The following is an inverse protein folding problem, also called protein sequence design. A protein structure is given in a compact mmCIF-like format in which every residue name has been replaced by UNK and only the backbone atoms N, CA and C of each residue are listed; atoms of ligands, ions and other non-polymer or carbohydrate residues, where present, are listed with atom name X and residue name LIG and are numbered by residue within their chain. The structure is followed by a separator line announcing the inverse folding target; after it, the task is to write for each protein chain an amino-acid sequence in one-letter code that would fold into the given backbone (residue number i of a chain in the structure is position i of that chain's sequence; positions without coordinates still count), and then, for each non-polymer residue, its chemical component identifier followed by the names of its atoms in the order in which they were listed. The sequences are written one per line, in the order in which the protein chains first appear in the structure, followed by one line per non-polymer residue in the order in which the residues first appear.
data_IF_899577333478
#
_entry.id   IF_899577333478
#
_cell.length_a   1.000
_cell.length_b   1.000
_cell.length_c   1.000
_cell.angle_alpha   90.00
_cell.angle_beta   90.00
_cell.angle_gamma   90.00
#
_symmetry.space_group_name_H-M   'P 1'
#
loop_
_entity.id
_entity.type
_entity.pdbx_description
1 polymer ?
#
# COMPACT_ATOMS: atom_id res chain seq x y z
N UNK A 1 14.44 24.69 -23.23
CA UNK A 1 14.23 24.65 -21.85
C UNK A 1 14.23 23.06 -21.23
N UNK A 2 15.34 23.03 -20.66
CA UNK A 2 15.75 21.45 -20.09
C UNK A 2 14.65 21.29 -19.13
N UNK A 3 13.78 20.53 -19.56
CA UNK A 3 12.53 19.95 -18.33
C UNK A 3 13.23 19.56 -17.11
N UNK A 4 13.58 20.19 -16.49
CA UNK A 4 14.01 19.88 -15.20
C UNK A 4 12.80 18.35 -14.59
N UNK A 5 13.01 17.28 -14.72
CA UNK A 5 12.16 16.54 -14.06
C UNK A 5 11.41 17.23 -12.69
N UNK A 6 10.06 16.87 -12.64
CA UNK A 6 9.47 16.73 -11.22
C UNK A 6 10.03 15.69 -10.54
N UNK A 7 10.37 15.78 -9.20
CA UNK A 7 10.24 14.28 -8.00
C UNK A 7 8.80 14.04 -7.93
N UNK A 8 8.39 12.70 -7.94
CA UNK A 8 6.92 13.11 -7.38
C UNK A 8 6.90 12.44 -5.82
N UNK A 9 5.72 12.41 -5.69
CA UNK A 9 5.51 12.39 -4.04
C UNK A 9 5.52 10.58 -4.14
N UNK A 10 5.73 10.03 -2.87
CA UNK A 10 5.51 8.77 -2.72
C UNK A 10 4.80 8.83 -1.42
N UNK A 11 3.40 8.88 -1.91
CA UNK A 11 2.36 8.33 -1.26
C UNK A 11 1.85 6.64 -0.18
N UNK A 12 2.51 6.67 0.84
CA UNK A 12 2.27 5.68 1.60
C UNK A 12 0.68 5.42 2.21
N UNK A 13 0.01 4.43 2.46
CA UNK A 13 -1.07 4.15 3.24
C UNK A 13 -0.40 3.64 4.88
N UNK A 14 -1.60 4.35 5.84
CA UNK A 14 -1.36 3.95 7.13
C UNK A 14 -2.52 3.52 7.68
N UNK A 15 -2.82 2.11 8.58
CA UNK A 15 -4.09 2.17 8.86
C UNK A 15 -4.33 2.40 10.36
N UNK A 16 -2.66 2.81 10.96
CA UNK A 16 -2.34 2.92 12.38
C UNK A 16 -1.73 4.10 12.43
N UNK A 17 -1.63 4.62 13.47
CA UNK A 17 -0.33 5.85 14.18
C UNK A 17 0.76 5.25 14.28
N UNK A 18 1.47 3.78 14.52
CA UNK A 18 2.27 3.60 14.43
C UNK A 18 3.09 2.84 12.86
N UNK A 19 1.67 2.54 11.91
CA UNK A 19 2.26 2.43 10.42
C UNK A 19 2.70 3.45 10.01
N UNK A 20 2.13 5.12 10.10
CA UNK A 20 2.07 6.27 10.03
C UNK A 20 3.74 6.38 9.97
N UNK A 21 4.06 7.02 11.21
CA UNK A 21 5.37 6.87 11.70
C UNK A 21 6.66 6.06 11.07
N UNK A 22 5.99 4.68 10.91
CA UNK A 22 7.23 3.66 10.32
C UNK A 22 6.93 3.91 8.65
N UNK A 23 6.14 4.35 8.23
CA UNK A 23 6.08 5.00 6.24
C UNK A 23 6.85 6.14 6.27
N UNK A 24 6.78 6.99 7.05
CA UNK A 24 7.27 8.31 7.10
C UNK A 24 9.57 8.01 7.30
N UNK A 25 9.43 7.42 8.65
CA UNK A 25 10.72 6.93 8.72
C UNK A 25 11.63 6.07 7.41
N UNK A 26 10.88 5.39 6.53
CA UNK A 26 11.34 4.33 5.63
C UNK A 26 11.06 5.11 4.27
N UNK A 27 10.64 6.76 4.41
CA UNK A 27 10.81 7.58 3.61
C UNK A 27 9.84 8.15 2.66
N UNK A 28 8.39 8.00 3.59
CA UNK A 28 7.16 8.18 2.39
C UNK A 28 7.24 10.07 2.76
N UNK A 29 7.38 10.62 1.35
CA UNK A 29 6.78 11.73 1.34
C UNK A 29 5.29 12.13 2.03
N UNK A 30 4.61 11.69 1.74
CA UNK A 30 2.80 11.57 2.22
C UNK A 30 2.48 10.35 2.84
N UNK A 31 1.30 10.72 3.65
CA UNK A 31 0.68 9.46 4.14
C UNK A 31 -0.57 9.76 4.10
N UNK A 32 -1.70 8.92 3.50
CA UNK A 32 -3.15 8.80 3.42
C UNK A 32 -3.22 7.97 5.05
N UNK A 33 -4.50 8.23 5.30
CA UNK A 33 -5.04 7.85 6.74
C UNK A 33 -6.69 7.69 6.28
N UNK A 34 -7.17 6.91 7.73
CA UNK A 34 -8.96 6.98 7.74
C UNK A 34 -9.09 7.70 8.77
N UNK A 35 -9.85 8.49 9.24
CA UNK A 35 -10.62 8.84 9.66
C UNK A 35 -11.85 8.21 9.99
N UNK A 36 -12.45 8.21 11.45
CA UNK A 36 -13.71 7.80 11.82
C UNK A 36 -14.87 8.04 11.24
N UNK A 37 -14.98 8.88 10.54
CA UNK A 37 -16.62 9.31 9.76
C UNK A 37 -16.01 9.63 8.20
N UNK A 38 -16.61 9.37 7.12
CA UNK A 38 -16.87 10.10 5.93
C UNK A 38 -15.90 8.97 5.22
N UNK A 39 -15.15 7.77 5.84
CA UNK A 39 -14.16 7.00 5.18
C UNK A 39 -14.70 5.38 4.43
N UNK A 40 -14.13 5.25 3.29
CA UNK A 40 -14.83 3.49 2.95
C UNK A 40 -14.10 2.73 4.00
N UNK A 41 -13.45 2.47 4.68
CA UNK A 41 -12.86 1.33 5.50
C UNK A 41 -13.35 1.74 6.93
N UNK A 42 -14.69 1.99 7.29
CA UNK A 42 -14.90 2.12 8.62
C UNK A 42 -14.99 0.88 9.68
N UNK A 43 -14.24 0.22 9.71
CA UNK A 43 -14.07 -1.45 9.93
C UNK A 43 -12.94 -1.69 10.33
N UNK A 44 -11.67 -0.85 9.45
CA UNK A 44 -10.02 -0.75 9.53
C UNK A 44 -9.90 0.07 11.21
N UNK A 45 -8.74 -0.46 12.09
CA UNK A 45 -8.47 0.65 12.71
C UNK A 45 -8.11 1.99 11.94
N UNK A 46 -9.08 3.11 12.17
CA UNK A 46 -9.44 4.52 12.33
C UNK A 46 -8.92 5.11 12.68
N UNK A 47 -8.09 6.09 12.70
CA UNK A 47 -7.58 7.42 13.42
C UNK A 47 -8.81 7.98 14.82
N UNK A 48 -8.47 8.24 15.35
CA UNK A 48 -9.21 9.28 16.59
C UNK A 48 -8.68 10.65 15.89
N UNK A 49 -8.75 11.97 16.96
CA UNK A 49 -8.32 12.75 16.51
C UNK A 49 -7.33 13.17 16.90
N UNK A 50 -6.96 12.74 18.13
CA UNK A 50 -5.96 13.13 19.41
C UNK A 50 -4.22 12.01 18.14
N UNK A 51 -5.05 11.03 17.96
CA UNK A 51 -3.99 10.02 16.56
C UNK A 51 -3.94 10.68 15.82
N UNK A 52 -4.63 11.17 14.59
CA UNK A 52 -4.38 12.40 14.07
C UNK A 52 -3.69 13.72 13.83
N UNK A 53 -4.05 14.18 14.95
CA UNK A 53 -2.86 15.51 15.65
C UNK A 53 -1.93 14.39 15.95
N UNK A 54 -1.12 13.71 16.43
CA UNK A 54 0.13 13.29 16.91
C UNK A 54 0.62 12.67 15.49
N UNK A 55 -0.26 11.91 14.96
CA UNK A 55 0.46 11.38 12.98
C UNK A 55 0.37 13.28 12.62
N UNK A 56 -0.08 13.97 12.42
CA UNK A 56 0.58 15.30 12.12
C UNK A 56 1.44 16.16 12.26
N UNK A 57 1.62 15.99 13.58
CA UNK A 57 2.66 16.69 14.19
C UNK A 57 3.92 16.01 14.03
N UNK A 58 3.77 14.67 13.71
CA UNK A 58 4.76 13.98 13.66
C UNK A 58 5.47 13.45 12.17
N UNK A 59 4.70 13.97 11.09
CA UNK A 59 4.71 14.13 9.70
C UNK A 59 5.63 15.38 9.05
N UNK A 60 4.84 16.47 10.28
CA UNK A 60 5.57 17.96 9.44
C UNK A 60 6.89 17.95 10.40
N UNK A 61 7.25 17.72 11.68
CA UNK A 61 8.49 17.37 12.06
C UNK A 61 9.30 16.71 11.60
N UNK A 62 9.20 15.99 10.10
CA UNK A 62 9.78 15.45 9.09
C UNK A 62 9.69 15.86 7.48
N UNK A 63 8.83 16.58 7.25
CA UNK A 63 8.81 16.91 6.36
C UNK A 63 8.14 16.21 5.35
N UNK A 64 7.20 15.70 6.46
CA UNK A 64 5.96 14.59 5.27
C UNK A 64 4.81 15.37 5.52
N UNK A 65 3.80 14.92 4.51
CA UNK A 65 2.36 15.61 4.30
C UNK A 65 1.33 14.10 5.44
N UNK A 66 0.08 14.37 5.73
CA UNK A 66 -0.78 13.41 6.08
C UNK A 66 -2.49 13.67 5.33
N UNK A 67 -3.04 13.09 4.58
CA UNK A 67 -4.30 12.97 3.50
C UNK A 67 -5.15 12.38 4.43
N UNK A 68 -6.31 12.44 4.99
CA UNK A 68 -7.58 12.10 5.29
C UNK A 68 -8.30 11.56 4.31
N UNK A 69 -8.88 10.70 4.21
CA UNK A 69 -9.65 10.09 3.04
C UNK A 69 -11.10 9.90 3.93
N UNK A 70 -11.88 10.75 2.94
CA UNK A 70 -13.18 10.98 3.29
C UNK A 70 -13.88 10.43 2.44
N UNK A 71 -13.90 9.47 1.49
CA UNK A 71 -14.12 9.14 0.45
C UNK A 71 -15.78 7.74 -0.06
N UNK A 72 -16.08 7.84 1.25
CA UNK A 72 -17.30 7.24 0.84
C UNK A 72 -18.64 7.82 0.09
N UNK A 73 -19.27 7.55 -0.54
CA UNK A 73 -20.47 8.55 -1.62
C UNK A 73 -21.74 7.98 -0.47
N UNK A 74 -21.99 9.39 -0.12
CA UNK A 74 -23.21 9.75 0.52
C UNK A 74 -24.67 9.64 0.91
N UNK A 75 -25.16 9.33 1.64
CA UNK A 75 -26.71 9.49 0.67
C UNK A 75 -27.70 10.24 1.89
N UNK A 76 -29.08 10.60 1.66
CA UNK A 76 -29.26 11.51 2.27
C UNK A 76 -29.41 11.69 4.23
N UNK A 77 -28.45 12.86 4.52
CA UNK A 77 -28.73 12.67 6.02
C UNK A 77 -26.94 12.16 5.94
N UNK A 78 -26.34 11.72 5.32
CA UNK A 78 -25.15 10.94 5.59
C UNK A 78 -24.38 12.65 6.10
N UNK A 79 -24.66 13.57 4.98
CA UNK A 79 -23.57 14.58 5.21
C UNK A 79 -23.84 15.14 6.35
N UNK A 80 -24.51 15.22 7.07
CA UNK A 80 -24.93 16.41 8.45
C UNK A 80 -23.51 15.81 9.37
N UNK A 81 -23.06 16.77 9.47
CA UNK A 81 -22.14 17.21 10.94
C UNK A 81 -20.55 17.21 9.81
N UNK A 82 -20.35 16.89 9.02
CA UNK A 82 -19.22 16.66 7.42
C UNK A 82 -18.42 18.05 7.91
N UNK A 83 -19.44 19.70 7.79
CA UNK A 83 -18.62 20.84 8.22
C UNK A 83 -17.84 20.90 8.80
N UNK A 84 -18.25 21.13 10.38
CA UNK A 84 -17.94 21.13 11.93
C UNK A 84 -16.34 19.82 11.62
N UNK A 85 -16.83 18.90 11.15
CA UNK A 85 -15.39 17.82 10.83
C UNK A 85 -14.52 18.43 10.20
N UNK A 86 -14.53 18.91 8.90
CA UNK A 86 -13.60 19.60 7.90
C UNK A 86 -13.33 20.72 8.82
N UNK A 87 -13.55 21.44 9.29
CA UNK A 87 -13.05 22.54 10.31
C UNK A 87 -12.01 22.24 10.85
N UNK A 88 -12.47 21.13 11.84
CA UNK A 88 -11.86 20.29 13.07
C UNK A 88 -10.50 20.07 12.51
N UNK A 89 -10.66 19.30 11.23
CA UNK A 89 -8.97 18.81 10.07
C UNK A 89 -7.91 19.93 9.91
N UNK A 90 -8.60 20.92 9.19
CA UNK A 90 -8.40 21.91 8.67
C UNK A 90 -7.08 22.87 9.99
N UNK A 91 -8.24 23.22 11.22
CA UNK A 91 -7.67 23.91 12.56
C UNK A 91 -6.54 23.07 12.75
N UNK A 92 -6.34 21.35 12.22
CA UNK A 92 -5.32 20.61 13.62
C UNK A 92 -4.39 20.70 12.51
N UNK A 93 -4.48 21.62 11.40
CA UNK A 93 -3.38 21.54 10.12
C UNK A 93 -3.28 20.36 9.28
N UNK A 94 -4.56 19.54 9.16
CA UNK A 94 -4.37 19.00 8.19
C UNK A 94 -3.58 19.32 6.29
N UNK A 95 -3.17 18.83 5.95
CA UNK A 95 -2.80 18.60 4.60
C UNK A 95 -3.89 18.99 3.49
N UNK A 96 -4.32 18.08 3.34
CA UNK A 96 -5.46 17.27 2.42
C UNK A 96 -6.44 16.15 2.97
N UNK A 97 -7.82 16.47 2.09
CA UNK A 97 -8.85 15.54 2.39
C UNK A 97 -8.81 14.87 1.23
N UNK A 98 -8.72 13.58 1.21
CA UNK A 98 -9.11 12.69 -0.29
C UNK A 98 -10.86 12.48 -0.42
N UNK A 99 -11.48 13.12 -1.30
CA UNK A 99 -12.81 13.15 -1.09
C UNK A 99 -13.66 12.67 -2.74
N UNK A 100 -14.86 12.02 -2.74
CA UNK A 100 -15.16 11.53 -3.95
C UNK A 100 -16.49 11.47 -4.23
N UNK A 101 -17.27 12.08 -2.88
CA UNK A 101 -18.68 12.87 -3.31
C UNK A 101 -18.97 14.36 -3.54
N UNK A 102 -19.72 14.32 -3.99
CA UNK A 102 -20.01 16.08 -4.82
C UNK A 102 -20.21 16.84 -3.90
N UNK A 103 -21.27 16.31 -2.97
CA UNK A 103 -21.84 17.08 -1.43
C UNK A 103 -20.80 17.34 -0.47
N UNK A 104 -20.00 16.27 -0.30
CA UNK A 104 -19.16 16.42 0.63
C UNK A 104 -17.90 17.30 0.20
N UNK A 105 -17.46 17.38 -1.17
CA UNK A 105 -16.43 18.41 -1.74
C UNK A 105 -17.01 19.58 -1.76
N UNK A 106 -18.40 20.36 -2.10
CA UNK A 106 -18.75 21.41 -1.85
C UNK A 106 -19.00 22.13 -0.30
N UNK A 107 -19.36 21.09 0.70
CA UNK A 107 -19.46 21.23 2.09
C UNK A 107 -18.28 21.36 2.25
N UNK A 108 -16.87 20.58 1.95
CA UNK A 108 -15.29 20.90 2.18
C UNK A 108 -15.08 22.48 1.75
N UNK A 109 -14.91 22.81 0.79
CA UNK A 109 -14.78 23.75 0.29
C UNK A 109 -15.54 25.12 0.66
N UNK A 110 -16.45 24.84 1.22
CA UNK A 110 -17.70 25.63 1.66
C UNK A 110 -16.85 26.27 2.98
N UNK A 111 -17.35 25.09 3.92
CA UNK A 111 -16.83 25.36 5.25
C UNK A 111 -15.37 25.02 5.90
N UNK A 112 -14.60 24.76 5.20
CA UNK A 112 -13.21 24.33 5.50
C UNK A 112 -12.01 25.21 4.58
N UNK A 113 -12.38 26.54 4.19
CA UNK A 113 -11.46 26.86 3.20
C UNK A 113 -10.32 27.00 3.14
N UNK A 114 -9.18 26.63 2.52
CA UNK A 114 -7.84 26.73 2.66
C UNK A 114 -7.22 24.84 3.10
N UNK A 115 -8.18 24.17 2.81
CA UNK A 115 -8.35 22.55 3.62
C UNK A 115 -8.28 22.57 2.23
N UNK A 116 -7.36 21.56 1.34
CA UNK A 116 -6.93 21.13 0.30
C UNK A 116 -7.71 19.53 0.01
N UNK A 117 -8.52 20.12 -1.43
CA UNK A 117 -9.10 18.20 -1.65
C UNK A 117 -8.58 17.78 -2.65
N UNK A 118 -8.42 16.87 -2.48
CA UNK A 118 -7.84 15.30 -3.65
C UNK A 118 -8.68 15.00 -4.39
N UNK A 119 -9.43 14.54 -5.10
CA UNK A 119 -10.01 14.08 -5.93
C UNK A 119 -9.60 12.20 -5.51
N UNK A 120 -10.93 11.78 -4.91
CA UNK A 120 -10.56 10.35 -5.06
C UNK A 120 -10.61 9.81 -6.10
N UNK A 121 -9.76 8.46 -6.15
CA UNK A 121 -10.08 7.23 -7.67
C UNK A 121 -11.46 6.82 -7.60
N UNK A 122 -12.31 6.65 -6.31
CA UNK A 122 -13.99 6.46 -6.33
C UNK A 122 -15.02 7.69 -7.29
N UNK A 123 -14.12 8.13 -7.87
CA UNK A 123 -15.23 9.61 -8.45
C UNK A 123 -14.84 9.21 -10.24
N UNK A 124 -14.00 7.71 -10.64
CA UNK A 124 -13.82 7.41 -11.69
C UNK A 124 -13.37 8.17 -12.76
N UNK A 125 -12.09 8.58 -12.61
CA UNK A 125 -11.47 9.82 -13.65
C UNK A 125 -10.57 9.25 -14.49
N UNK A 126 -11.26 9.41 -15.27
CA UNK A 126 -10.29 8.79 -16.91
C UNK A 126 -10.12 9.47 -18.46
N UNK A 127 -10.41 10.75 -17.66
CA UNK A 127 -10.02 11.68 -18.94
C UNK A 127 -9.72 12.92 -18.57
N UNK A 128 -8.67 13.78 -19.53
CA UNK A 128 -8.53 15.21 -19.35
C UNK A 128 -9.85 16.36 -18.67
N UNK A 129 -10.97 16.29 -19.54
CA UNK A 129 -12.26 16.89 -19.36
C UNK A 129 -12.53 16.73 -18.20
N UNK A 130 -12.87 15.66 -17.49
CA UNK A 130 -12.69 15.38 -16.13
C UNK A 130 -11.72 15.77 -14.88
N UNK A 131 -10.53 16.08 -15.36
CA UNK A 131 -9.61 16.99 -14.58
C UNK A 131 -9.63 18.38 -15.07
N UNK A 132 -10.32 18.64 -16.04
CA UNK A 132 -10.44 20.14 -15.63
C UNK A 132 -11.81 20.56 -14.96
N UNK A 133 -12.76 19.89 -15.23
CA UNK A 133 -13.94 20.02 -14.74
C UNK A 133 -13.88 20.12 -13.11
N UNK A 134 -13.07 19.32 -12.82
CA UNK A 134 -12.80 19.28 -10.94
C UNK A 134 -11.71 20.18 -10.65
N UNK A 135 -10.87 20.58 -11.15
CA UNK A 135 -10.01 22.15 -11.71
C UNK A 135 -11.17 23.04 -11.29
N UNK A 136 -12.04 23.07 -12.13
CA UNK A 136 -13.00 24.65 -11.84
C UNK A 136 -13.92 24.11 -10.34
N UNK A 137 -14.12 23.27 -9.96
CA UNK A 137 -14.64 23.00 -8.80
C UNK A 137 -13.46 23.42 -7.46
N UNK A 138 -12.21 23.40 -7.95
CA UNK A 138 -11.07 24.24 -6.72
C UNK A 138 -10.05 23.33 -6.42
N UNK A 139 -10.30 21.93 -6.68
CA UNK A 139 -9.57 20.66 -6.35
C UNK A 139 -8.59 21.06 -6.95
N UNK A 140 -7.48 20.71 -6.14
CA UNK A 140 -5.77 20.58 -6.77
C UNK A 140 -5.17 19.53 -7.13
N UNK A 141 -6.00 18.26 -6.92
CA UNK A 141 -5.08 16.53 -7.24
C UNK A 141 -6.84 16.15 -7.40
N UNK A 142 -5.61 15.33 -8.86
CA UNK A 142 -7.13 14.31 -9.04
C UNK A 142 -6.22 12.43 -9.29
N UNK A 143 -6.98 11.75 -8.23
CA UNK A 143 -6.48 10.50 -8.19
C UNK A 143 -7.09 9.58 -9.38
N UNK A 144 -5.98 9.36 -10.62
CA UNK A 144 -6.19 8.70 -11.46
C UNK A 144 -7.00 7.36 -11.27
N UNK A 145 -8.09 7.10 -12.19
CA UNK A 145 -9.26 5.70 -12.27
C UNK A 145 -7.58 4.53 -12.43
N UNK A 146 -8.00 3.88 -11.66
CA UNK A 146 -6.65 2.43 -12.60
C UNK A 146 -6.94 1.97 -13.44
N UNK A 147 -8.17 2.55 -14.16
CA UNK A 147 -8.34 1.38 -15.64
C UNK A 147 -7.91 2.55 -17.07
N UNK A 148 -7.13 3.39 -16.50
CA UNK A 148 -6.63 4.28 -17.31
C UNK A 148 -5.00 3.41 -17.82
N UNK A 149 -4.45 4.24 -19.11
CA UNK A 149 -3.60 3.37 -19.53
C UNK A 149 -2.26 4.21 -19.38
N UNK A 150 -0.81 4.23 -19.49
CA UNK A 150 0.18 4.91 -19.81
C UNK A 150 -0.38 6.09 -20.80
N UNK A 151 -0.08 5.77 -22.62
CA UNK A 151 -0.69 6.45 -23.10
C UNK A 151 -2.08 7.65 -23.08
N UNK A 152 -2.99 7.13 -22.15
CA UNK A 152 -3.71 8.02 -21.73
C UNK A 152 -3.70 8.57 -20.66
N UNK A 153 -2.86 8.56 -19.59
CA UNK A 153 -2.13 9.43 -18.76
C UNK A 153 -1.72 10.39 -19.47
N UNK A 154 -0.51 10.04 -20.52
CA UNK A 154 0.20 10.95 -21.21
C UNK A 154 -0.60 12.04 -21.89
N UNK A 155 -1.80 11.56 -22.85
CA UNK A 155 -2.62 12.11 -23.06
C UNK A 155 -3.01 13.45 -21.97
N UNK A 156 -3.71 12.69 -20.78
CA UNK A 156 -4.29 13.83 -20.24
C UNK A 156 -2.90 15.00 -19.86
N UNK A 157 -1.59 14.72 -19.03
CA UNK A 157 -0.64 14.97 -18.49
C UNK A 157 -0.24 16.84 -19.70
N UNK A 158 -0.48 16.45 -21.37
CA UNK A 158 0.12 17.54 -22.06
C UNK A 158 -1.58 18.49 -21.70
N UNK A 159 -2.59 18.04 -21.28
CA UNK A 159 -3.58 19.25 -21.73
C UNK A 159 -3.90 19.49 -19.95
N UNK A 160 -3.81 19.20 -18.93
CA UNK A 160 -3.89 19.45 -17.60
C UNK A 160 -2.49 20.05 -16.99
N UNK A 161 -2.89 21.12 -16.11
CA UNK A 161 -1.46 21.15 -14.95
C UNK A 161 -2.34 20.57 -13.73
N UNK A 162 -3.35 20.09 -13.61
CA UNK A 162 -4.05 19.92 -12.25
C UNK A 162 -2.53 18.34 -12.15
N UNK A 163 -2.53 18.58 -10.78
CA UNK A 163 -1.48 17.44 -9.59
C UNK A 163 -2.42 15.91 -10.24
N UNK A 164 -1.39 15.14 -10.50
CA UNK A 164 -2.21 13.35 -10.72
C UNK A 164 -1.41 12.66 -10.11
N UNK A 165 -2.53 12.14 -9.17
CA UNK A 165 -2.15 11.34 -8.18
C UNK A 165 -2.15 9.91 -9.07
N UNK A 166 -1.38 8.84 -9.05
CA UNK A 166 -1.48 7.48 -9.79
C UNK A 166 -1.51 5.90 -8.69
N UNK A 167 -2.09 5.22 -8.62
CA UNK A 167 -1.80 4.36 -8.00
C UNK A 167 -0.36 3.22 -9.09
N UNK A 168 0.59 2.89 -7.97
CA UNK A 168 1.69 2.17 -8.37
C UNK A 168 1.86 0.58 -7.98
N UNK A 169 1.31 0.43 -6.40
CA UNK A 169 1.45 -0.32 -5.77
C UNK A 169 0.36 -1.42 -5.19
N UNK A 170 -0.02 -2.32 -5.09
CA UNK A 170 -1.24 -3.50 -3.79
C UNK A 170 -2.36 -3.71 -4.73
N UNK A 171 -3.72 -3.52 -3.92
CA UNK A 171 -4.58 -4.39 -4.45
C UNK A 171 -5.33 -3.82 -5.46
N UNK A 172 -5.56 -4.60 -6.85
CA UNK A 172 -6.56 -4.57 -7.53
C UNK A 172 -7.97 -4.57 -7.19
N UNK A 173 -8.80 -3.80 -7.72
CA UNK A 173 -10.54 -4.16 -7.70
C UNK A 173 -11.01 -5.32 -8.99
N UNK A 174 -11.84 -5.81 -8.90
CA UNK A 174 -12.46 -6.35 -9.65
C UNK A 174 -13.56 -5.55 -10.29
N UNK A 175 -14.29 -4.40 -9.97
CA UNK A 175 -14.66 -3.86 -10.96
C UNK A 175 -14.45 -2.46 -10.71
N UNK A 176 -14.63 -1.40 -11.52
CA UNK A 176 -14.42 -0.08 -12.09
C UNK A 176 -13.93 0.49 -10.67
N UNK A 177 -13.60 1.53 -10.64
CA UNK A 177 -13.30 2.42 -10.10
C UNK A 177 -14.77 3.37 -9.37
N UNK A 178 -15.22 2.79 -7.68
CA UNK A 178 -15.99 3.52 -7.08
C UNK A 178 -17.26 2.67 -7.68
N UNK A 179 -17.22 1.45 -8.24
CA UNK A 179 -19.14 0.94 -8.78
C UNK A 179 -18.93 0.04 -8.34
N UNK A 180 -18.48 -0.64 -7.37
CA UNK A 180 -18.70 -2.61 -7.32
C UNK A 180 -20.23 -2.45 -6.00
N UNK A 181 -20.83 -3.11 -6.34
CA UNK A 181 -22.21 -3.78 -5.97
C UNK A 181 -21.84 -4.88 -5.53
N UNK A 182 -20.68 -5.68 -6.01
CA UNK A 182 -21.12 -6.74 -5.58
C UNK A 182 -20.98 -7.99 -3.65
N UNK A 183 -20.50 -6.83 -3.18
CA UNK A 183 -20.70 -6.90 -1.40
C UNK A 183 -22.12 -6.63 -1.12
N UNK A 184 -22.62 -5.53 -1.71
CA UNK A 184 -23.95 -5.45 -1.97
C UNK A 184 -24.93 -6.72 -1.67
N UNK A 185 -24.69 -7.37 -2.57
CA UNK A 185 -25.23 -8.29 -3.26
C UNK A 185 -25.06 -9.96 -2.38
N UNK A 186 -23.30 -10.27 -2.15
CA UNK A 186 -22.64 -10.93 -1.82
C UNK A 186 -22.84 -11.05 0.37
N UNK A 187 -22.73 -9.68 0.04
CA UNK A 187 -22.75 -9.88 2.16
C UNK A 187 -24.13 -8.79 2.75
N UNK A 188 -25.01 -8.19 1.91
CA UNK A 188 -25.59 -6.87 2.27
C UNK A 188 -25.05 -5.81 2.58
N UNK A 189 -23.83 -5.50 2.70
CA UNK A 189 -22.66 -4.54 2.70
C UNK A 189 -22.38 -3.48 1.26
N UNK A 190 -22.91 -2.57 1.71
CA UNK A 190 -22.52 -1.70 0.61
C UNK A 190 -21.15 -0.85 0.42
N UNK A 191 -20.10 -1.86 -0.36
CA UNK A 191 -18.92 -1.60 -0.74
C UNK A 191 -18.24 0.45 -1.03
N UNK A 192 -19.72 0.81 -1.09
CA UNK A 192 -19.00 2.25 -1.88
C UNK A 192 -19.43 2.86 -0.37
N UNK A 193 -20.00 2.36 0.64
CA UNK A 193 -19.69 3.15 2.05
C UNK A 193 -19.41 2.62 3.20
N UNK A 194 -18.10 2.19 2.28
CA UNK A 194 -17.28 1.34 3.71
C UNK A 194 -17.27 -0.46 4.28
N UNK A 195 -18.79 -0.35 3.23
CA UNK A 195 -18.90 -1.81 4.09
C UNK A 195 -18.34 -3.01 2.77
N UNK A 196 -17.45 -2.81 2.17
CA UNK A 196 -16.73 -3.91 1.49
C UNK A 196 -16.20 -5.21 2.00
N UNK A 197 -16.32 -6.30 1.65
CA UNK A 197 -16.71 -7.80 2.36
C UNK A 197 -15.15 -8.21 1.28
N UNK A 198 -14.99 -7.75 0.38
CA UNK A 198 -14.17 -8.41 -0.64
C UNK A 198 -14.25 -9.66 -1.11
N UNK A 199 -15.59 -9.88 -1.37
CA UNK A 199 -16.42 -11.01 -1.92
C UNK A 199 -16.02 -11.59 -3.32
N UNK A 200 -14.82 -10.47 -3.96
CA UNK A 200 -14.14 -10.98 -5.24
C UNK A 200 -13.31 -11.66 -5.02
N UNK A 201 -12.82 -11.87 -3.57
CA UNK A 201 -11.54 -12.79 -3.20
C UNK A 201 -12.18 -14.10 -2.52
N UNK A 202 -13.25 -14.27 -2.43
CA UNK A 202 -13.83 -15.37 -1.76
C UNK A 202 -13.82 -16.58 -2.39
N UNK A 203 -13.54 -17.77 -2.48
CA UNK A 203 -13.39 -19.54 -3.67
C UNK A 203 -14.91 -19.30 -3.49
N UNK A 204 -15.52 -19.32 -4.45
CA UNK A 204 -16.57 -20.08 -5.23
C UNK A 204 -16.62 -21.58 -6.21
N UNK A 205 -17.46 -22.65 -5.74
CA UNK A 205 -17.32 -23.35 -6.93
C UNK A 205 -18.82 -23.13 -8.05
N UNK A 206 -18.35 -23.16 -9.35
CA UNK A 206 -19.05 -22.95 -10.20
C UNK A 206 -19.60 -24.17 -10.70
N UNK A 207 -21.13 -23.94 -10.85
CA UNK A 207 -22.31 -25.25 -11.59
C UNK A 207 -22.31 -24.54 -12.99
N UNK A 208 -22.82 -25.36 -14.03
CA UNK A 208 -23.69 -25.39 -15.03
C UNK A 208 -24.68 -25.58 -14.46
N UNK A 209 -26.46 -24.78 -14.63
CA UNK A 209 -27.47 -25.08 -14.50
C UNK A 209 -28.35 -24.90 -15.32
N UNK A 210 -28.25 -25.87 -16.24
CA UNK A 210 -29.31 -25.79 -17.40
C UNK A 210 -30.96 -25.81 -16.35
N UNK A 211 -31.71 -25.54 -17.11
CA UNK A 211 -33.02 -25.23 -16.60
C UNK A 211 -33.18 -26.68 -16.19
N UNK A 212 -33.77 -27.34 -14.74
CA UNK A 212 -34.08 -28.36 -14.70
C UNK A 212 -33.66 -29.69 -14.42
N UNK A 213 -31.93 -29.56 -14.22
CA UNK A 213 -31.34 -30.72 -14.35
C UNK A 213 -30.12 -30.53 -13.48
N UNK A 214 -29.49 -31.63 -12.75
CA UNK A 214 -28.86 -31.47 -11.65
C UNK A 214 -27.81 -30.41 -11.76
N UNK A 215 -27.12 -30.18 -10.68
CA UNK A 215 -25.84 -29.32 -10.84
C UNK A 215 -24.86 -30.32 -11.62
N UNK A 216 -23.60 -29.93 -12.58
CA UNK A 216 -22.84 -30.33 -12.93
C UNK A 216 -21.66 -28.88 -13.20
N UNK A 217 -20.49 -29.67 -12.55
CA UNK A 217 -19.07 -28.69 -12.19
C UNK A 217 -19.12 -28.29 -13.84
N UNK A 218 -18.75 -27.01 -14.03
CA UNK A 218 -17.76 -26.88 -15.10
C UNK A 218 -16.44 -26.71 -15.47
N UNK A 219 -15.89 -27.20 -14.41
CA UNK A 219 -14.54 -28.06 -14.70
C UNK A 219 -14.55 -29.46 -14.25
N UNK A 220 -14.43 -30.53 -14.83
CA UNK A 220 -14.21 -32.00 -14.69
C UNK A 220 -14.20 -32.06 -13.54
N UNK A 221 -13.49 -33.82 -13.25
CA UNK A 221 -13.45 -34.48 -12.24
C UNK A 221 -12.99 -33.91 -10.81
N UNK A 222 -12.16 -32.70 -10.69
CA UNK A 222 -11.95 -31.77 -9.55
C UNK A 222 -11.79 -30.62 -9.97
N UNK A 223 -13.27 -29.31 -9.59
CA UNK A 223 -13.88 -28.19 -9.87
C UNK A 223 -12.30 -27.84 -8.64
N UNK A 224 -11.45 -27.00 -9.32
CA UNK A 224 -10.83 -25.69 -9.04
C UNK A 224 -11.63 -24.64 -8.38
N UNK A 225 -11.92 -24.35 -6.87
CA UNK A 225 -12.77 -23.06 -6.76
C UNK A 225 -12.54 -21.85 -7.47
N UNK A 226 -13.46 -21.18 -8.12
CA UNK A 226 -13.27 -19.77 -8.93
C UNK A 226 -13.10 -18.88 -7.53
N UNK A 227 -12.00 -18.13 -8.05
CA UNK A 227 -12.17 -16.54 -7.51
C UNK A 227 -12.13 -15.81 -8.41
N UNK A 228 -12.95 -14.11 -8.30
CA UNK A 228 -12.97 -13.04 -8.93
C UNK A 228 -11.88 -12.55 -8.77
N UNK A 229 -10.89 -12.82 -7.97
CA UNK A 229 -9.22 -11.92 -7.40
C UNK A 229 -8.34 -11.89 -8.64
N UNK A 230 -8.07 -10.51 -8.88
CA UNK A 230 -6.99 -9.60 -9.45
C UNK A 230 -5.61 -9.87 -8.42
N UNK A 231 -4.60 -10.14 -9.83
CA UNK A 231 -3.75 -10.03 -9.15
C UNK A 231 -3.25 -8.97 -8.20
N UNK A 232 -2.20 -8.59 -7.83
CA UNK A 232 -1.91 -7.10 -6.71
C UNK A 232 -0.89 -6.38 -8.10
N UNK A 233 -1.31 -4.85 -8.36
CA UNK A 233 -0.03 -3.76 -9.07
C UNK A 233 0.63 -4.26 -8.54
N UNK A 234 1.94 -3.62 -9.53
CA UNK A 234 2.83 -3.36 -9.25
C UNK A 234 4.04 -2.56 -10.23
N UNK A 235 3.90 -1.46 -9.98
CA UNK A 235 5.43 -0.51 -11.26
C UNK A 235 6.43 -0.18 -10.77
N UNK A 236 7.16 -1.16 -10.09
CA UNK A 236 8.60 -0.70 -9.58
C UNK A 236 9.37 -0.80 -10.80
N UNK A 237 9.26 -1.60 -11.93
CA UNK A 237 10.39 -1.28 -13.16
C UNK A 237 9.71 -0.45 -13.72
N UNK A 238 8.34 0.60 -13.97
CA UNK A 238 8.26 1.41 -14.53
C UNK A 238 8.05 2.87 -14.24
N UNK A 239 8.85 2.99 -12.66
CA UNK A 239 9.30 4.10 -11.95
C UNK A 239 9.23 5.45 -12.85
N UNK A 240 9.93 5.21 -14.10
CA UNK A 240 10.97 5.78 -15.31
C UNK A 240 9.23 6.53 -15.75
N UNK A 241 8.85 5.39 -16.36
CA UNK A 241 7.84 6.15 -17.28
C UNK A 241 6.62 6.49 -16.30
N UNK A 242 6.40 6.58 -15.38
CA UNK A 242 5.44 7.50 -14.37
C UNK A 242 6.09 9.12 -14.37
N UNK A 243 7.58 8.93 -13.50
CA UNK A 243 8.12 10.52 -13.63
C UNK A 243 8.25 11.02 -15.70
N UNK A 244 8.38 10.31 -16.18
CA UNK A 244 8.22 11.09 -17.40
C UNK A 244 7.35 10.78 -18.21
N UNK A 245 5.65 10.66 -17.41
CA UNK A 245 4.48 11.14 -17.91
C UNK A 245 4.03 12.14 -16.89
N UNK A 246 4.67 12.68 -16.24
CA UNK A 246 4.35 13.45 -15.09
C UNK A 246 3.39 13.01 -13.91
N UNK A 247 3.55 11.94 -13.58
CA UNK A 247 2.32 11.70 -12.36
C UNK A 247 2.91 12.32 -11.00
N UNK A 248 2.62 13.20 -10.63
CA UNK A 248 3.16 14.19 -9.54
C UNK A 248 2.99 13.52 -8.28
N UNK A 249 2.17 12.34 -7.68
CA UNK A 249 2.02 11.61 -6.79
C UNK A 249 1.81 9.86 -7.31
N UNK A 250 3.06 9.23 -6.28
CA UNK A 250 2.92 7.78 -6.27
C UNK A 250 2.23 6.96 -5.08
N UNK A 251 0.68 6.65 -5.15
CA UNK A 251 0.26 5.64 -4.27
C UNK A 251 0.52 4.67 -4.23
N UNK A 252 0.65 4.03 -2.91
CA UNK A 252 0.37 2.38 -2.30
C UNK A 252 -0.72 2.62 -2.18
N UNK A 253 -1.25 1.33 -2.57
CA UNK A 253 -2.49 0.54 -1.45
C UNK A 253 -2.12 -0.50 -0.71
N UNK A 254 -2.85 -0.18 0.61
CA UNK A 254 -2.25 -1.08 1.73
C UNK A 254 -2.57 -0.90 2.96
N UNK A 255 -3.93 -0.15 3.11
CA UNK A 255 -4.05 0.69 5.10
C UNK A 255 -3.58 -0.60 5.90
N UNK A 256 -4.48 -1.82 5.15
CA UNK A 256 -4.80 -2.86 5.93
C UNK A 256 -3.77 -4.10 6.00
N UNK A 257 -2.66 -3.55 5.16
CA UNK A 257 -1.71 -4.14 5.51
C UNK A 257 -0.48 -4.33 6.99
N UNK A 258 0.58 -5.50 6.80
CA UNK A 258 1.25 -5.26 8.11
C UNK A 258 2.06 -4.13 7.98
N UNK A 259 2.82 -4.08 9.03
CA UNK A 259 4.24 -2.83 9.14
C UNK A 259 4.86 -3.11 8.43
N UNK A 260 5.60 -4.81 7.81
CA UNK A 260 6.31 -4.98 7.12
C UNK A 260 6.43 -4.65 6.12
N UNK A 261 4.64 -5.28 5.64
CA UNK A 261 4.73 -4.65 4.32
C UNK A 261 4.49 -2.92 3.95
N UNK A 262 4.44 -2.38 4.79
CA UNK A 262 4.14 -0.69 4.84
C UNK A 262 5.79 -0.23 4.63
N UNK A 263 6.50 -0.78 5.36
CA UNK A 263 8.16 0.08 5.37
C UNK A 263 9.15 -0.86 4.22
N UNK A 264 8.86 -1.44 4.19
CA UNK A 264 9.42 -2.55 2.53
C UNK A 264 9.03 -1.94 1.48
N UNK A 265 7.31 -1.60 0.86
CA UNK A 265 7.14 -1.25 -0.22
C UNK A 265 7.67 0.14 -0.26
N UNK A 266 7.33 0.93 0.58
CA UNK A 266 7.62 2.58 0.81
C UNK A 266 9.47 2.64 0.69
N UNK A 267 9.84 1.81 1.06
CA UNK A 267 11.60 2.11 1.04
C UNK A 267 12.10 1.66 -0.51
N UNK A 268 11.50 0.55 -1.01
CA UNK A 268 11.71 0.01 -2.16
C UNK A 268 11.08 1.35 -3.25
N UNK A 269 9.96 1.98 -3.32
CA UNK A 269 9.51 3.06 -4.00
C UNK A 269 10.16 4.37 -4.09
N UNK A 270 10.32 4.12 -2.07
CA UNK A 270 11.68 5.62 -2.06
C UNK A 270 12.66 5.28 -2.81
N UNK A 271 13.30 4.79 -2.46
CA UNK A 271 14.83 4.19 -3.36
C UNK A 271 14.43 3.82 -4.78
N UNK A 272 13.84 3.41 -5.51
CA UNK A 272 13.35 3.85 -6.85
C UNK A 272 13.16 4.65 -7.18
N UNK A 273 12.36 5.83 -6.95
CA UNK A 273 12.37 7.18 -7.11
C UNK A 273 13.74 7.80 -6.99
N UNK A 274 14.32 7.80 -5.73
CA UNK A 274 15.52 9.02 -5.85
C UNK A 274 16.87 8.30 -6.57
N UNK A 275 17.08 7.04 -6.90
CA UNK A 275 17.92 6.50 -8.09
C UNK A 275 17.27 7.00 -9.20
N UNK A 276 16.09 7.06 -9.88
CA UNK A 276 16.24 7.68 -11.02
C UNK A 276 16.27 9.34 -11.15
N UNK A 277 15.56 9.82 -9.93
CA UNK A 277 16.02 10.99 -10.10
C UNK A 277 17.53 11.69 -9.69
N UNK A 278 18.31 10.41 -9.79
CA UNK A 278 19.92 10.95 -9.76
C UNK A 278 20.43 10.40 -10.97
N UNK A 279 20.29 9.53 -11.56
CA UNK A 279 20.15 9.34 -13.30
C UNK A 279 19.31 7.94 -13.31
N UNK A 280 19.28 7.09 -14.84
CA UNK A 280 18.14 6.58 -15.58
C UNK A 280 19.37 4.94 -15.13
N UNK A 281 20.57 5.24 -15.02
CA UNK A 281 21.61 4.38 -14.81
C UNK A 281 21.73 4.19 -13.30
N UNK A 282 21.46 4.72 -12.25
CA UNK A 282 21.44 4.51 -10.92
C UNK A 282 20.16 3.73 -10.54
N UNK A 283 18.92 4.19 -11.06
CA UNK A 283 17.73 2.90 -11.16
C UNK A 283 17.83 1.76 -11.83
N UNK A 284 18.61 1.35 -12.64
CA UNK A 284 18.91 0.41 -13.47
C UNK A 284 19.84 -0.46 -12.36
N UNK A 285 20.57 0.02 -11.91
CA UNK A 285 21.61 -0.37 -11.07
C UNK A 285 21.19 -1.59 -9.78
N UNK A 286 19.96 -0.74 -9.33
CA UNK A 286 19.06 -0.75 -8.13
C UNK A 286 17.87 -1.73 -8.53
N UNK A 287 17.29 -1.98 -9.42
CA UNK A 287 15.88 -2.72 -10.38
C UNK A 287 15.89 -3.92 -9.85
N UNK A 288 16.56 -4.56 -10.07
CA UNK A 288 16.33 -5.99 -9.79
C UNK A 288 15.91 -6.48 -8.60
N UNK A 289 17.28 -5.90 -7.35
CA UNK A 289 17.02 -5.64 -6.09
C UNK A 289 16.13 -5.00 -5.12
N UNK A 290 15.41 -4.33 -6.25
CA UNK A 290 14.02 -3.30 -5.55
C UNK A 290 12.73 -4.70 -5.84
N UNK A 291 12.74 -5.07 -7.48
CA UNK A 291 11.72 -6.53 -7.34
C UNK A 291 11.85 -7.58 -6.87
N UNK A 292 13.34 -7.98 -5.92
CA UNK A 292 13.33 -9.04 -5.28
C UNK A 292 13.22 -8.71 -3.67
N UNK A 293 13.17 -7.57 -3.56
CA UNK A 293 12.79 -6.84 -2.57
C UNK A 293 11.21 -6.94 -1.94
N UNK A 294 10.32 -6.62 -3.67
CA UNK A 294 8.89 -6.42 -3.34
C UNK A 294 8.69 -8.14 -3.50
N UNK A 295 8.99 -9.04 -3.46
CA UNK A 295 8.39 -9.86 -3.69
C UNK A 295 8.84 -10.92 -2.51
N UNK A 296 9.19 -10.39 -1.53
CA UNK A 296 9.34 -10.99 0.27
C UNK A 296 8.11 -10.57 0.82
N UNK A 297 7.50 -9.75 0.33
CA UNK A 297 6.51 -9.06 1.30
C UNK A 297 5.36 -9.30 0.30
N UNK A 298 5.21 -9.66 -1.09
CA UNK A 298 4.10 -10.19 -1.83
C UNK A 298 3.21 -11.30 -1.38
N UNK A 299 1.88 -10.89 -1.59
CA UNK A 299 1.06 -12.22 -1.24
C UNK A 299 -0.05 -12.91 -1.85
N UNK A 300 0.59 -12.36 -3.60
CA UNK A 300 0.13 -12.22 -4.49
C UNK A 300 1.00 -12.19 -5.52
N UNK A 301 0.64 -13.14 -7.02
CA UNK A 301 1.31 -12.18 -7.86
C UNK A 301 1.50 -11.07 -8.32
N UNK A 302 2.22 -10.18 -9.25
CA UNK A 302 2.36 -8.80 -9.51
C UNK A 302 2.18 -8.99 -11.45
N UNK A 303 1.42 -7.58 -11.60
CA UNK A 303 1.18 -7.21 -12.66
C UNK A 303 1.03 -5.35 -12.79
N UNK A 304 1.10 -5.12 -14.42
CA UNK A 304 0.93 -3.55 -14.13
C UNK A 304 -0.18 -3.02 -14.29
N UNK A 305 -1.27 -4.16 -13.65
CA UNK A 305 -2.87 -3.94 -13.96
C UNK A 305 -3.05 -3.11 -15.31
N UNK A 306 -3.47 -2.59 -15.63
CA UNK A 306 -4.03 -1.59 -17.28
C UNK A 306 -3.00 -0.44 -17.74
N UNK A 307 -2.19 -0.25 -17.06
CA UNK A 307 -0.97 0.67 -17.39
C UNK A 307 -0.41 0.37 -19.14
N UNK A 308 -0.64 -0.80 -19.00
CA UNK A 308 0.19 -1.43 -20.99
C UNK A 308 -0.39 -1.93 -21.76
N UNK A 309 -1.82 -2.48 -21.24
CA UNK A 309 -2.74 -3.41 -21.83
C UNK A 309 -4.26 -3.96 -21.05
N UNK A 310 -5.04 -4.06 -21.49
CA UNK A 310 -6.05 -4.47 -20.91
C UNK A 310 -5.96 -5.98 -20.27
N UNK A 311 -5.97 -6.00 -18.91
CA UNK A 311 -6.27 -7.27 -18.52
C UNK A 311 -7.06 -8.37 -18.53
N UNK A 312 -5.97 -9.54 -18.86
CA UNK A 312 -6.66 -10.68 -19.47
C UNK A 312 -7.31 -11.82 -18.80
N UNK A 313 -7.05 -12.82 -18.66
CA UNK A 313 -7.13 -13.81 -17.54
C UNK A 313 -6.06 -14.77 -17.25
N UNK A 314 -4.83 -13.89 -17.58
CA UNK A 314 -3.65 -14.15 -17.09
C UNK A 314 -3.30 -13.26 -15.95
N UNK A 315 -4.04 -11.74 -15.40
CA UNK A 315 -4.06 -11.27 -14.12
C UNK A 315 -5.00 -11.40 -13.57
N UNK A 316 -5.82 -12.76 -13.79
CA UNK A 316 -7.00 -13.28 -13.04
C UNK A 316 -6.37 -14.10 -12.06
N UNK A 317 -6.77 -14.65 -10.50
CA UNK A 317 -6.39 -15.66 -9.53
C UNK A 317 -7.30 -16.87 -9.84
N UNK A 318 -7.43 -17.60 -11.17
CA UNK A 318 -8.21 -18.78 -10.83
C UNK A 318 -7.60 -19.75 -10.41
N UNK A 319 -8.31 -20.14 -9.37
CA UNK A 319 -8.07 -22.09 -9.08
C UNK A 319 -7.11 -21.76 -7.74
N UNK A 320 -6.10 -22.46 -7.98
CA UNK A 320 -4.74 -22.60 -6.45
C UNK A 320 -4.30 -21.04 -7.07
N UNK A 321 -3.83 -20.74 -5.97
CA UNK A 321 -2.88 -19.44 -5.40
C UNK A 321 -1.40 -19.85 -5.72
N UNK A 322 -0.74 -19.95 -6.55
CA UNK A 322 1.05 -19.78 -6.42
C UNK A 322 1.40 -19.70 -5.06
N UNK A 323 2.11 -20.61 -4.49
CA UNK A 323 2.39 -20.50 -3.40
C UNK A 323 3.52 -19.15 -3.11
N UNK A 324 3.74 -18.13 -3.50
CA UNK A 324 4.77 -16.92 -2.70
C UNK A 324 5.07 -17.61 -1.79
N UNK A 325 6.53 -17.31 -2.10
CA UNK A 325 7.28 -17.30 -0.07
C UNK A 325 7.31 -15.79 -0.01
N UNK A 326 7.06 -16.54 1.79
CA UNK A 326 6.26 -15.33 2.20
C UNK A 326 7.69 -15.19 3.26
N UNK A 327 8.45 -14.15 3.71
CA UNK A 327 9.30 -13.89 4.58
C UNK A 327 8.47 -13.46 5.93
N UNK A 328 8.64 -14.15 7.10
CA UNK A 328 7.85 -13.72 7.99
C UNK A 328 8.75 -12.84 8.98
N UNK A 329 7.64 -11.81 8.84
CA UNK A 329 8.28 -10.67 10.05
C UNK A 329 8.19 -11.27 11.52
N UNK A 330 9.45 -10.54 11.84
CA UNK A 330 9.80 -11.21 13.27
C UNK A 330 10.39 -10.63 14.16
N UNK A 331 10.25 -8.90 14.26
CA UNK A 331 10.59 -7.92 15.13
C UNK A 331 11.21 -6.53 14.70
N UNK A 332 11.24 -5.93 15.85
CA UNK A 332 12.01 -4.12 14.96
C UNK A 332 13.25 -4.02 15.87
N UNK A 333 13.89 -3.57 15.88
CA UNK A 333 15.08 -2.66 16.64
C UNK A 333 14.61 -1.60 17.53
N UNK A 334 14.91 -1.85 18.74
CA UNK A 334 14.18 -0.65 19.62
C UNK A 334 15.71 0.23 20.09
N UNK A 335 16.77 -0.58 20.04
CA UNK A 335 18.40 0.42 20.86
C UNK A 335 18.96 -0.54 20.05
N UNK A 336 20.10 -0.21 19.80
CA UNK A 336 21.72 -0.51 19.97
C UNK A 336 22.78 -0.12 20.70
N UNK A 337 23.89 -1.11 21.32
CA UNK A 337 24.83 -0.70 21.93
C UNK A 337 26.23 -1.01 20.87
N UNK A 338 26.61 0.24 20.59
CA UNK A 338 27.93 0.04 20.19
C UNK A 338 29.14 -0.72 20.06
N UNK A 339 29.30 -0.33 21.54
CA UNK A 339 30.21 -0.56 22.17
C UNK A 339 30.31 -1.98 22.78
N UNK A 340 28.82 -2.71 22.99
CA UNK A 340 28.58 -4.05 23.06
C UNK A 340 28.45 -4.81 21.37
N UNK A 341 27.69 -4.38 20.56
CA UNK A 341 27.72 -5.18 19.36
C UNK A 341 26.33 -5.73 20.08
N UNK A 342 24.98 -5.26 20.64
CA UNK A 342 24.29 -6.01 21.10
C UNK A 342 22.92 -5.21 20.36
N UNK A 343 21.90 -5.37 20.24
CA UNK A 343 20.60 -5.01 19.64
C UNK A 343 19.89 -5.46 20.88
N UNK A 344 18.53 -3.88 21.36
CA UNK A 344 17.61 -4.59 21.92
C UNK A 344 16.22 -4.52 20.86
N UNK A 345 15.60 -5.87 20.66
CA UNK A 345 14.48 -5.77 19.82
C UNK A 345 13.22 -5.84 20.42
N UNK A 346 12.25 -5.62 19.90
CA UNK A 346 10.81 -5.55 20.27
C UNK A 346 10.22 -6.86 19.20
N UNK A 347 9.77 -7.98 20.04
CA UNK A 347 9.69 -9.00 19.06
C UNK A 347 8.02 -8.61 18.49
N UNK A 348 7.96 -9.38 17.48
CA UNK A 348 6.53 -9.98 16.96
C UNK A 348 6.14 -11.09 16.59
N UNK A 349 7.16 -11.94 16.11
CA UNK A 349 6.77 -13.50 16.45
C UNK A 349 7.76 -14.28 16.63
N UNK A 350 7.93 -15.74 16.70
CA UNK A 350 8.19 -16.34 17.44
C UNK A 350 9.64 -16.38 17.12
N UNK A 351 10.94 -16.29 18.10
CA UNK A 351 12.34 -16.38 17.54
C UNK A 351 13.12 -17.51 18.42
N UNK A 352 14.40 -17.92 17.90
CA UNK A 352 14.75 -18.85 18.08
C UNK A 352 16.94 -18.37 17.76
N UNK A 353 17.35 -19.25 19.04
CA UNK A 353 18.83 -18.71 18.97
C UNK A 353 19.14 -19.73 17.60
N UNK A 354 20.23 -19.01 17.06
CA UNK A 354 20.44 -19.68 15.77
C UNK A 354 19.29 -19.45 14.27
N UNK A 355 18.21 -19.04 14.60
CA UNK A 355 17.27 -18.39 13.52
C UNK A 355 18.27 -17.77 12.50
N UNK A 356 18.23 -17.77 11.02
CA UNK A 356 18.14 -16.84 10.22
C UNK A 356 17.80 -15.59 10.20
N UNK A 357 18.39 -14.50 9.77
CA UNK A 357 17.20 -13.17 9.73
C UNK A 357 17.93 -12.45 8.98
N UNK A 358 17.02 -11.64 8.56
CA UNK A 358 17.70 -10.62 7.76
C UNK A 358 17.32 -9.07 8.68
N UNK A 359 17.79 -7.96 8.73
CA UNK A 359 17.57 -7.08 9.10
C UNK A 359 17.88 -6.19 7.94
N UNK A 360 16.87 -4.84 7.66
CA UNK A 360 16.54 -3.82 6.90
C UNK A 360 16.17 -2.97 7.36
N UNK A 361 16.58 -1.58 6.78
CA UNK A 361 16.16 -0.30 7.34
C UNK A 361 16.00 1.09 6.27
N UNK A 362 15.50 1.62 6.53
CA UNK A 362 15.10 3.35 5.60
C UNK A 362 16.83 3.49 4.64
N UNK A 363 16.49 3.92 3.63
CA UNK A 363 17.83 3.79 2.43
C UNK A 363 18.06 2.48 1.54
N UNK A 364 17.18 1.63 2.11
CA UNK A 364 17.70 0.48 1.10
C UNK A 364 18.70 -0.25 1.80
N UNK A 365 18.56 -0.43 2.64
CA UNK A 365 20.03 -0.98 3.92
C UNK A 365 19.05 -2.12 4.49
N UNK A 366 20.26 -3.41 3.93
CA UNK A 366 19.97 -4.87 4.57
C UNK A 366 20.79 -5.09 4.96
N UNK A 367 21.32 -6.92 5.80
CA UNK A 367 22.31 -7.54 5.89
C UNK A 367 21.13 -9.22 6.30
N UNK A 368 21.73 -10.08 6.35
CA UNK A 368 21.71 -11.35 6.69
C UNK A 368 22.59 -11.88 8.33
N UNK A 369 21.96 -12.20 8.81
CA UNK A 369 23.10 -12.65 10.17
C UNK A 369 22.00 -14.37 10.68
N UNK A 370 22.88 -14.72 11.96
CA UNK A 370 22.11 -15.66 12.62
C UNK A 370 21.53 -15.07 14.21
N UNK A 371 20.72 -15.36 14.85
CA UNK A 371 20.53 -14.56 15.82
C UNK A 371 21.24 -15.57 16.76
N UNK A 372 22.29 -14.45 17.82
CA UNK A 372 23.09 -14.74 18.53
C UNK A 372 23.03 -14.21 19.84
N UNK A 373 23.33 -14.73 21.20
CA UNK A 373 23.38 -14.38 22.35
C UNK A 373 21.98 -13.90 23.04
N UNK A 374 20.95 -14.52 22.45
CA UNK A 374 19.22 -14.68 22.81
C UNK A 374 19.40 -14.37 24.26
N UNK A 375 18.07 -13.14 24.61
CA UNK A 375 18.43 -12.93 25.71
C UNK A 375 17.15 -12.69 26.23
N UNK A 376 15.88 -12.80 27.41
CA UNK A 376 14.89 -12.31 28.10
C UNK A 376 15.07 -11.08 28.62
N UNK A 377 13.94 -10.17 29.06
CA UNK A 377 14.09 -8.96 29.18
C UNK A 377 14.62 -8.80 30.35
N UNK A 378 15.18 -9.67 31.29
CA UNK A 378 16.17 -10.20 33.08
C UNK A 378 17.30 -9.73 32.30
N UNK A 379 17.91 -10.57 31.16
CA UNK A 379 18.98 -10.41 31.02
C UNK A 379 19.37 -12.21 30.46
N UNK A 380 18.60 -13.39 31.08
CA UNK A 380 18.85 -14.16 31.00
C UNK A 380 19.06 -14.93 29.64
N UNK A 381 19.90 -15.93 29.36
CA UNK A 381 20.09 -16.83 27.88
C UNK A 381 18.74 -17.48 28.14
N UNK A 382 18.18 -17.58 26.87
CA UNK A 382 16.85 -18.44 26.04
C UNK A 382 17.69 -19.32 24.90
N UNK A 383 16.77 -20.02 24.80
CA UNK A 383 16.91 -20.65 23.29
C UNK A 383 15.82 -20.42 22.41
N UNK A 384 14.52 -19.90 22.95
CA UNK A 384 13.76 -19.28 22.53
C UNK A 384 12.65 -18.57 22.96
N UNK A 385 12.24 -17.71 22.24
CA UNK A 385 11.50 -16.72 22.76
C UNK A 385 9.92 -16.68 22.15
N UNK A 386 8.60 -17.08 22.51
CA UNK A 386 7.39 -17.63 21.98
C UNK A 386 6.53 -16.36 21.76
N UNK A 387 6.37 -15.59 22.90
CA UNK A 387 5.66 -14.49 23.29
C UNK A 387 5.71 -13.25 22.56
N UNK A 388 4.67 -12.54 21.69
CA UNK A 388 5.05 -11.77 20.98
C UNK A 388 5.16 -10.38 22.05
N UNK A 389 5.55 -9.03 21.24
CA UNK A 389 5.87 -8.19 21.77
C UNK A 389 6.82 -7.89 23.10
N UNK A 390 7.43 -9.29 23.48
CA UNK A 390 8.34 -9.11 24.44
C UNK A 390 9.85 -8.33 23.97
N UNK A 391 10.56 -7.67 25.00
CA UNK A 391 12.17 -7.31 24.43
C UNK A 391 13.04 -8.37 25.02
N UNK A 392 13.62 -8.68 23.81
CA UNK A 392 15.21 -9.10 23.44
C UNK A 392 16.13 -8.60 23.52
N UNK A 393 17.10 -8.98 24.10
CA UNK A 393 18.63 -8.62 23.71
C UNK A 393 19.57 -9.96 22.76
N UNK A 394 19.87 -9.31 21.90
CA UNK A 394 20.70 -10.14 20.71
C UNK A 394 22.11 -9.53 20.44
N UNK A 395 23.16 -10.37 20.07
CA UNK A 395 24.61 -9.73 19.44
C UNK A 395 24.32 -9.61 17.74
N UNK A 396 24.99 -9.11 17.75
CA UNK A 396 25.15 -8.37 15.75
C UNK A 396 26.53 -8.40 15.58
N UNK A 397 26.50 -9.00 14.16
CA UNK A 397 28.18 -8.76 13.76
C UNK A 397 28.03 -7.19 12.87
N UNK A 398 26.79 -6.39 12.65
CA UNK A 398 26.80 -5.11 12.00
C UNK A 398 26.37 -4.36 12.86
N UNK A 399 26.37 -3.18 13.25
CA UNK A 399 25.37 -1.72 13.26
C UNK A 399 23.77 -1.61 13.10
N UNK A 400 23.08 -1.99 13.55
CA UNK A 400 21.88 -1.14 13.57
C UNK A 400 21.15 -0.49 14.31
N UNK A 401 19.83 0.30 13.88
CA UNK A 401 19.15 1.89 13.88
C UNK A 401 17.72 1.00 14.21
N UNK A 402 17.77 2.47 15.59
CA UNK A 402 16.35 1.92 16.36
C UNK A 402 15.28 1.72 14.63
N UNK A 403 14.49 1.81 14.65
CA UNK A 403 13.23 1.35 13.57
C UNK A 403 13.58 0.50 12.81
N UNK A 404 14.85 0.25 12.47
CA UNK A 404 15.21 -1.26 11.68
C UNK A 404 14.22 -2.63 11.69
N UNK A 405 13.70 -3.42 10.66
CA UNK A 405 12.89 -4.32 10.93
C UNK A 405 13.06 -5.36 10.72
N UNK A 406 13.41 -6.65 11.39
CA UNK A 406 13.73 -8.06 11.21
C UNK A 406 13.16 -8.63 10.48
N UNK A 407 13.03 -9.72 9.79
CA UNK A 407 12.28 -11.16 9.31
C UNK A 407 13.01 -12.08 8.70
N UNK A 408 12.34 -13.47 9.16
CA UNK A 408 13.04 -14.15 8.96
C UNK A 408 12.75 -15.01 7.61
N UNK A 409 13.68 -15.63 6.95
CA UNK A 409 13.32 -16.68 5.56
C UNK A 409 13.14 -18.08 6.34
N UNK A 410 11.91 -18.08 5.64
CA UNK A 410 11.10 -19.70 5.77
C UNK A 410 11.86 -20.61 4.86
N UNK A 411 12.58 -21.62 5.32
CA UNK A 411 13.40 -22.59 5.01
C UNK A 411 12.71 -23.15 3.93
N UNK A 412 13.05 -23.74 2.47
CA UNK A 412 12.78 -24.20 1.74
C UNK A 412 12.36 -23.61 0.82
N UNK A 413 11.98 -22.17 0.60
CA UNK A 413 11.25 -21.32 -0.19
C UNK A 413 12.28 -20.84 -1.34
N UNK A 414 13.46 -20.76 -1.37
CA UNK A 414 14.69 -20.09 -1.94
C UNK A 414 15.30 -21.01 -2.87
N UNK A 415 15.08 -22.17 -2.25
CA UNK A 415 14.62 -23.47 -3.76
C UNK A 415 13.93 -23.58 -4.62
N UNK A 416 12.67 -23.18 -4.56
CA UNK A 416 11.41 -23.34 -5.39
C UNK A 416 12.18 -21.93 -6.38
N UNK A 417 12.32 -21.33 -6.44
CA UNK A 417 12.48 -20.19 -7.46
C UNK A 417 13.75 -20.38 -8.66
N UNK A 418 14.96 -21.39 -7.86
CA UNK A 418 15.98 -21.51 -8.51
C UNK A 418 15.81 -22.73 -9.65
N UNK A 419 14.30 -24.04 -9.34
CA UNK A 419 14.18 -25.16 -10.11
C UNK A 419 13.01 -24.89 -10.69
N UNK A 420 11.97 -23.90 -11.32
CA UNK A 420 11.25 -24.30 -11.97
C UNK A 420 10.92 -23.08 -13.49
N UNK A 421 12.23 -21.85 -13.64
CA UNK A 421 12.57 -21.11 -14.94
C UNK A 421 11.81 -20.29 -14.43
N UNK A 422 10.84 -20.05 -13.85
CA UNK A 422 9.72 -19.17 -13.85
C UNK A 422 10.62 -17.93 -13.22
N UNK A 423 10.61 -17.09 -14.10
CA UNK A 423 10.89 -15.39 -14.32
C UNK A 423 10.34 -14.64 -13.12
N UNK A 424 11.28 -14.22 -12.08
CA UNK A 424 10.85 -13.27 -11.19
C UNK A 424 10.20 -12.01 -12.03
N UNK A 425 9.79 -11.52 -13.05
CA UNK A 425 9.61 -10.59 -13.89
C UNK A 425 8.56 -10.26 -13.24
N UNK A 426 7.90 -9.07 -12.88
CA UNK A 426 6.58 -8.52 -13.24
C UNK A 426 6.12 -8.77 -14.61
N UNK A 427 4.46 -9.31 -14.77
CA UNK A 427 4.01 -9.24 -15.92
C UNK A 427 3.86 -7.86 -16.05
N UNK A 428 4.20 -7.30 -17.36
CA UNK A 428 3.69 -6.62 -18.24
C UNK A 428 2.41 -6.58 -18.79
#
# INVERSE_FOLDING_TARGET
MSNVKKRPEVLSPAGTLEKLKVAIDYGADAVFVGGQAYGLRSRAGNFSMEELQEGINYAHARDAKVYVAANMVTHEGNELGAGPWFRELRDMGLDAVIVSDPALIVICATEAPGLEIHLSTQASSTNYETFEFWKEMGLTRVVLAREVTMAELAEIRKRTDVEIEAFVHGAMCISYSGRCVLSNHMSHRDANRGGCSQSCRWKYDLYDMPFGQERQSLKGEIPEPFSMSAVDMCMIEHIPDMIENGVDSLKIEGRMKSIHYVSSVTNCYKAAVDAYMESPEAFEAIKEDLIDELWKVAQRELATGFYYHTPTENEQLFGARRKIPQYKFVGEVVSFDNAKMEATIRQRNVIMEGDRVEFYGPGFRHFECFIEGLRDAEGNKIDRAPNPMELLTITLPNPVKKGDMIRACKEGLVNLYQNDGTSKTIRA
#
